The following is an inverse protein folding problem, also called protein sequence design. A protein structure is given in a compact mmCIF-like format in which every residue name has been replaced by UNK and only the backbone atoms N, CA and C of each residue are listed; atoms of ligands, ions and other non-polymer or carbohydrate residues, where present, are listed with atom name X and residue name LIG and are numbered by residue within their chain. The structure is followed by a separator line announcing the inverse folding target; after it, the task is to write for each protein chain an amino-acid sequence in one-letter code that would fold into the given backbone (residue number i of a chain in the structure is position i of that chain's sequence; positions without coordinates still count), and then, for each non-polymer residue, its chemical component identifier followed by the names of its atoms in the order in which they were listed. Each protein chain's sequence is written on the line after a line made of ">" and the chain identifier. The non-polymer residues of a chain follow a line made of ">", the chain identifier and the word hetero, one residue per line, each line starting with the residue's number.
data_IF_605932439739
#
_entry.id   IF_605932439739
#
_cell.length_a   1.000
_cell.length_b   1.000
_cell.length_c   1.000
_cell.angle_alpha   90.00
_cell.angle_beta   90.00
_cell.angle_gamma   90.00
#
_symmetry.space_group_name_H-M   'P 1'
#
loop_
_entity.id
_entity.type
_entity.pdbx_description
1 polymer ?
#
# COMPACT_ATOMS: atom_id res chain seq x y z
N UNK A 1 -12.01 -33.39 -7.61
CA UNK A 1 -11.74 -31.68 -7.33
C UNK A 1 -12.06 -31.52 -5.39
N UNK A 2 -10.68 -31.22 -4.64
CA UNK A 2 -11.17 -31.01 -3.79
C UNK A 2 -11.57 -29.83 -3.14
N UNK A 3 -12.12 -29.43 -1.93
CA UNK A 3 -13.17 -28.37 -2.13
C UNK A 3 -12.06 -27.44 -1.52
N UNK A 4 -12.42 -25.81 -1.96
CA UNK A 4 -12.03 -25.10 -1.05
C UNK A 4 -12.79 -24.44 0.13
N UNK A 5 -12.22 -23.43 1.29
CA UNK A 5 -13.06 -22.61 1.38
C UNK A 5 -12.60 -21.33 2.49
N UNK A 6 -13.39 -20.44 2.58
CA UNK A 6 -12.45 -19.04 2.89
C UNK A 6 -12.77 -19.11 4.75
N UNK A 7 -12.02 -18.15 5.20
CA UNK A 7 -11.81 -18.45 6.41
C UNK A 7 -11.03 -16.55 6.48
N UNK A 8 -12.41 -15.93 7.48
CA UNK A 8 -11.79 -14.41 7.74
C UNK A 8 -10.71 -14.67 9.24
N UNK A 9 -9.32 -13.82 9.08
CA UNK A 9 -8.55 -13.45 10.15
C UNK A 9 -9.01 -12.08 10.81
N UNK A 10 -8.16 -12.48 12.25
CA UNK A 10 -8.44 -10.79 12.93
C UNK A 10 -8.15 -9.77 12.18
N UNK A 11 -7.11 -9.92 11.43
CA UNK A 11 -7.00 -8.46 10.37
C UNK A 11 -7.94 -7.84 9.58
N UNK A 12 -9.12 -9.23 9.26
CA UNK A 12 -10.23 -9.02 8.78
C UNK A 12 -9.77 -9.09 6.83
N UNK A 13 -8.84 -9.70 6.97
CA UNK A 13 -8.21 -10.49 5.51
C UNK A 13 -9.02 -11.95 5.42
N UNK A 14 -9.74 -12.08 4.45
CA UNK A 14 -10.28 -13.26 3.98
C UNK A 14 -8.99 -13.83 2.67
N UNK A 15 -8.61 -14.99 3.46
CA UNK A 15 -8.29 -16.12 3.27
C UNK A 15 -8.23 -17.75 2.66
N UNK A 16 -8.31 -17.99 1.52
CA UNK A 16 -8.50 -19.52 0.84
C UNK A 16 -7.76 -20.46 1.45
N UNK A 17 -8.19 -21.62 2.22
CA UNK A 17 -7.62 -22.76 2.42
C UNK A 17 -8.57 -23.99 1.72
N UNK A 18 -7.45 -25.05 1.86
CA UNK A 18 -8.06 -26.21 1.52
C UNK A 18 -8.91 -26.60 2.39
N UNK A 19 -10.48 -27.01 2.70
CA UNK A 19 -11.55 -27.37 3.12
C UNK A 19 -11.50 -28.04 3.62
N UNK A 20 -10.58 -29.32 3.79
CA UNK A 20 -10.30 -30.95 4.69
C UNK A 20 -9.83 -30.78 5.90
N UNK A 21 -8.23 -29.80 5.18
CA UNK A 21 -7.24 -29.50 5.90
C UNK A 21 -6.89 -28.46 6.63
N UNK A 22 -8.01 -27.47 6.60
CA UNK A 22 -8.26 -25.96 6.97
C UNK A 22 -6.29 -25.58 6.84
N UNK A 23 -5.60 -25.72 5.57
CA UNK A 23 -4.03 -25.06 5.39
C UNK A 23 -4.54 -24.71 3.93
N UNK A 24 -3.33 -23.46 4.02
CA UNK A 24 -3.14 -22.68 2.97
C UNK A 24 -2.32 -23.31 2.09
N UNK A 25 -1.53 -24.20 2.75
CA UNK A 25 -0.71 -25.29 1.52
C UNK A 25 -1.08 -26.47 1.99
N UNK A 26 -1.11 -27.05 1.23
CA UNK A 26 -1.69 -28.79 1.27
C UNK A 26 -1.06 -29.50 0.44
N UNK A 27 -0.61 -30.56 0.90
CA UNK A 27 0.53 -31.42 0.04
C UNK A 27 -0.38 -32.32 0.21
N UNK A 28 -1.16 -32.59 0.98
CA UNK A 28 -2.65 -34.03 0.50
C UNK A 28 -3.35 -33.29 -0.81
N UNK A 29 -3.47 -32.52 -1.03
CA UNK A 29 -4.73 -32.42 -2.16
C UNK A 29 -3.78 -31.71 -3.15
N UNK A 30 -3.13 -31.19 -2.43
CA UNK A 30 -1.94 -31.03 -3.93
C UNK A 30 -2.46 -28.95 -4.31
N UNK A 31 -2.68 -28.20 -3.44
CA UNK A 31 -3.04 -27.05 -3.31
C UNK A 31 -1.94 -26.78 -2.70
N UNK A 32 -1.57 -24.77 -3.22
CA UNK A 32 -1.51 -23.74 -2.67
C UNK A 32 -2.07 -22.56 -3.16
N UNK A 33 -2.30 -21.51 -1.62
CA UNK A 33 -2.69 -20.57 -1.99
C UNK A 33 -2.33 -19.59 -1.17
N UNK A 34 -0.53 -19.74 -0.93
CA UNK A 34 0.24 -18.94 -0.04
C UNK A 34 0.18 -17.56 -0.91
N UNK A 35 0.95 -17.76 -2.08
CA UNK A 35 0.55 -16.15 -2.80
C UNK A 35 -0.76 -15.08 -2.57
N UNK A 36 -1.44 -15.71 -2.92
CA UNK A 36 -3.05 -15.22 -3.08
C UNK A 36 -3.44 -14.66 -1.41
N UNK A 37 -3.13 -15.56 -0.50
CA UNK A 37 -3.14 -15.13 1.10
C UNK A 37 -2.32 -14.30 1.37
N UNK A 38 -1.45 -14.03 1.17
CA UNK A 38 -0.10 -12.80 1.21
C UNK A 38 -0.99 -11.48 0.70
N UNK A 39 -1.50 -11.26 -0.56
CA UNK A 39 -2.09 -10.68 -1.54
C UNK A 39 -3.41 -9.98 -0.58
N UNK A 40 -3.81 -10.89 -0.08
CA UNK A 40 -5.44 -10.39 0.56
C UNK A 40 -4.66 -10.12 1.98
N UNK A 41 -3.84 -10.44 2.77
CA UNK A 41 -3.32 -9.56 3.87
C UNK A 41 -2.92 -8.34 3.80
N UNK A 42 -2.15 -8.30 2.81
CA UNK A 42 -1.43 -6.93 2.19
C UNK A 42 -2.29 -6.09 2.16
N UNK A 43 -3.77 -6.29 1.31
CA UNK A 43 -5.43 -5.48 0.79
C UNK A 43 -5.96 -5.21 2.41
N UNK A 44 -5.90 -6.10 3.36
CA UNK A 44 -6.64 -5.88 4.55
C UNK A 44 -6.04 -4.50 5.41
N UNK A 45 -4.15 -5.12 5.54
CA UNK A 45 -3.51 -4.07 5.81
C UNK A 45 -3.29 -2.78 5.77
N UNK A 46 -3.31 -2.52 4.26
CA UNK A 46 -3.61 -1.20 3.72
C UNK A 46 -4.78 -0.57 3.96
N UNK A 47 -6.43 -1.81 3.84
CA UNK A 47 -6.72 -1.10 4.13
C UNK A 47 -7.72 -0.64 5.43
N UNK A 48 -6.74 -1.15 6.26
CA UNK A 48 -6.59 -0.77 7.98
C UNK A 48 -6.55 -0.09 8.23
N UNK A 49 -5.09 0.89 7.56
CA UNK A 49 -4.43 1.40 7.88
C UNK A 49 -5.08 2.78 7.33
N UNK A 50 -5.85 2.84 6.01
CA UNK A 50 -6.55 4.14 5.42
C UNK A 50 -7.81 3.70 6.32
N UNK A 51 -8.48 3.37 7.37
CA UNK A 51 -9.52 3.32 7.99
C UNK A 51 -9.05 4.18 9.39
N UNK A 52 -7.83 3.85 9.67
CA UNK A 52 -7.28 4.43 10.88
C UNK A 52 -7.43 6.24 11.44
N UNK A 53 -7.37 6.84 10.03
CA UNK A 53 -6.97 8.03 9.80
C UNK A 53 -8.17 8.94 9.74
N UNK A 54 -8.14 10.33 9.33
CA UNK A 54 -8.64 10.97 8.90
C UNK A 54 -8.08 12.21 7.55
N UNK A 55 -8.37 12.65 6.98
CA UNK A 55 -7.93 14.12 5.85
C UNK A 55 -7.25 14.99 6.84
N UNK A 56 -6.08 15.01 7.01
CA UNK A 56 -5.58 16.31 7.44
C UNK A 56 -4.41 15.57 8.46
N UNK A 57 -4.63 14.37 9.13
CA UNK A 57 -3.92 13.41 10.03
C UNK A 57 -2.40 13.79 10.23
N UNK A 58 -2.03 13.98 11.23
CA UNK A 58 -0.33 13.57 10.84
C UNK A 58 -0.07 12.16 11.05
N UNK A 59 0.83 11.53 10.14
CA UNK A 59 1.40 10.51 10.07
C UNK A 59 2.49 10.61 10.87
N UNK A 60 3.38 11.32 11.63
CA UNK A 60 5.06 11.34 12.03
C UNK A 60 5.42 12.67 11.33
N UNK A 61 6.50 12.67 12.39
CA UNK A 61 7.04 13.94 12.70
C UNK A 61 7.95 13.91 10.92
N UNK A 62 8.42 14.78 10.10
CA UNK A 62 8.74 15.14 8.77
C UNK A 62 7.68 14.09 7.90
N UNK A 63 6.21 13.50 8.35
CA UNK A 63 5.97 12.78 7.07
C UNK A 63 4.57 14.03 6.64
N UNK A 64 4.35 12.96 5.22
CA UNK A 64 3.25 13.75 4.74
C UNK A 64 2.38 13.52 5.35
N UNK A 65 0.97 14.81 5.24
CA UNK A 65 -0.49 14.30 6.08
C UNK A 65 -1.35 13.51 5.49
N UNK A 66 -2.28 12.70 6.25
CA UNK A 66 -3.49 12.30 4.93
C UNK A 66 -4.11 13.09 4.50
N UNK A 67 -5.06 12.72 3.34
CA UNK A 67 -5.11 13.37 2.76
C UNK A 67 -4.19 14.68 1.24
N UNK A 68 -2.60 14.48 1.48
CA UNK A 68 -1.61 14.81 0.58
C UNK A 68 -1.96 14.18 -0.76
N UNK A 69 -2.12 14.87 -1.95
CA UNK A 69 -2.46 14.38 -3.41
C UNK A 69 -0.61 14.20 -4.23
N UNK A 70 -0.34 12.83 -4.09
CA UNK A 70 1.22 12.71 -4.84
C UNK A 70 1.02 12.26 -6.11
N UNK A 71 1.87 12.40 -6.73
CA UNK A 71 2.23 11.90 -7.79
C UNK A 71 3.27 11.52 -8.68
N UNK A 72 3.54 10.17 -9.22
CA UNK A 72 5.04 9.68 -9.42
C UNK A 72 5.23 10.10 -10.84
N UNK A 73 5.94 10.65 -11.16
CA UNK A 73 6.54 11.02 -13.19
C UNK A 73 6.36 9.83 -14.02
N UNK A 74 5.46 10.28 -15.00
CA UNK A 74 5.83 9.04 -15.89
C UNK A 74 6.67 8.95 -16.77
N UNK A 75 7.96 7.96 -16.37
CA UNK A 75 9.22 7.71 -17.00
C UNK A 75 9.00 7.13 -18.61
N UNK A 76 8.31 6.70 -18.78
CA UNK A 76 8.08 5.43 -19.68
C UNK A 76 8.34 5.84 -21.29
N UNK A 77 8.03 7.19 -21.42
CA UNK A 77 7.99 7.98 -22.45
C UNK A 77 6.94 8.02 -23.49
N UNK A 78 5.80 7.54 -23.26
CA UNK A 78 4.64 8.22 -23.79
C UNK A 78 4.04 8.82 -23.63
N UNK A 79 3.17 9.32 -24.70
CA UNK A 79 2.21 10.40 -25.11
C UNK A 79 1.23 10.05 -25.06
N UNK A 80 -0.11 10.61 -24.77
CA UNK A 80 0.11 11.86 -23.52
C UNK A 80 0.95 10.99 -22.33
N UNK A 81 1.70 11.68 -21.59
CA UNK A 81 2.15 10.98 -20.51
C UNK A 81 1.26 10.64 -19.49
N UNK A 82 1.09 9.17 -19.08
CA UNK A 82 -0.11 8.69 -17.43
C UNK A 82 0.86 8.08 -16.10
N UNK A 83 0.53 9.71 -15.73
CA UNK A 83 1.53 9.56 -14.19
C UNK A 83 0.68 8.85 -13.00
N UNK A 84 1.65 7.95 -12.18
CA UNK A 84 0.50 7.60 -11.03
C UNK A 84 0.22 8.41 -10.21
N UNK A 85 -1.07 8.69 -10.20
CA UNK A 85 -1.58 9.90 -9.70
C UNK A 85 -2.79 9.00 -8.33
N UNK A 86 -2.27 9.35 -7.29
CA UNK A 86 -3.10 8.97 -5.77
C UNK A 86 -2.86 10.19 -4.32
N UNK A 87 -3.72 9.48 -3.51
CA UNK A 87 -3.62 10.24 -2.20
C UNK A 87 -3.29 9.62 -1.54
N UNK A 88 -2.31 10.20 -0.34
CA UNK A 88 -1.94 9.36 0.51
C UNK A 88 -3.21 8.66 1.99
N UNK A 89 -3.35 7.75 2.06
CA UNK A 89 -4.77 7.51 3.03
C UNK A 89 -4.08 7.00 4.94
N UNK A 90 -3.23 6.93 4.56
CA UNK A 90 -2.83 6.48 6.07
C UNK A 90 -1.05 6.02 5.85
N UNK A 91 -0.61 5.38 7.09
CA UNK A 91 0.56 4.56 7.10
C UNK A 91 0.47 2.94 7.42
N UNK A 92 1.08 2.02 6.44
CA UNK A 92 1.31 0.91 7.19
C UNK A 92 3.01 0.07 6.61
N UNK A 93 3.08 -1.06 7.78
CA UNK A 93 4.07 -1.35 7.57
C UNK A 93 4.20 -2.80 6.53
N UNK A 94 5.47 -2.74 5.69
CA UNK A 94 5.11 -3.86 4.79
C UNK A 94 5.60 -4.98 5.23
N UNK A 95 4.66 -5.84 5.06
CA UNK A 95 4.03 -7.38 5.99
C UNK A 95 4.84 -8.73 5.26
N UNK A 96 4.85 -8.28 3.28
CA UNK A 96 5.50 -9.29 2.58
C UNK A 96 6.96 -9.69 2.69
N UNK A 97 7.04 -10.74 3.51
CA UNK A 97 8.18 -10.99 3.71
C UNK A 97 9.50 -11.26 2.75
N UNK A 98 8.81 -11.20 1.01
CA UNK A 98 9.26 -11.55 0.02
C UNK A 98 9.97 -10.41 -0.10
N UNK A 99 9.52 -9.06 0.38
CA UNK A 99 9.52 -7.91 -0.65
C UNK A 99 10.88 -7.23 0.09
N UNK A 100 11.89 -6.84 -0.51
CA UNK A 100 12.88 -5.91 -0.57
C UNK A 100 13.02 -5.01 0.58
N UNK A 101 11.25 -4.63 1.05
CA UNK A 101 11.45 -3.44 1.94
C UNK A 101 10.22 -3.76 3.46
N UNK A 102 10.18 -5.04 3.25
CA UNK A 102 9.44 -5.94 4.38
C UNK A 102 9.90 -5.20 5.65
N UNK A 103 9.46 -4.93 6.53
CA UNK A 103 9.32 -4.33 7.96
C UNK A 103 9.21 -2.70 7.78
N UNK A 104 9.20 -1.91 6.30
CA UNK A 104 9.51 -0.91 6.14
C UNK A 104 8.21 -0.70 6.57
N UNK A 105 8.49 0.80 7.10
CA UNK A 105 7.05 1.91 7.53
C UNK A 105 6.83 2.42 5.55
N UNK A 106 5.34 2.14 5.10
CA UNK A 106 5.05 2.73 4.05
C UNK A 106 4.06 3.67 3.77
N UNK A 107 3.82 4.74 2.98
CA UNK A 107 2.37 5.12 2.67
C UNK A 107 1.49 4.43 2.37
N UNK A 108 -0.10 4.13 2.45
CA UNK A 108 -0.92 3.81 1.80
C UNK A 108 -1.56 5.11 0.78
N UNK A 109 -1.59 4.44 -0.49
CA UNK A 109 -1.88 5.72 -1.23
C UNK A 109 -3.11 5.08 -2.12
N UNK A 110 -4.37 5.75 -2.30
CA UNK A 110 -5.75 5.62 -2.85
C UNK A 110 -5.09 6.17 -3.93
N UNK A 111 -5.28 5.09 -4.95
CA UNK A 111 -5.45 5.50 -6.81
C UNK A 111 -7.03 6.44 -7.08
N UNK A 112 -6.72 6.80 -8.24
CA UNK A 112 -8.11 7.39 -8.81
C UNK A 112 -9.67 6.08 -9.15
N UNK A 113 -8.79 4.82 -9.17
CA UNK A 113 -9.59 3.92 -9.15
C UNK A 113 -10.25 3.37 -8.05
N UNK A 114 -9.72 3.79 -6.71
CA UNK A 114 -9.79 3.64 -5.61
C UNK A 114 -9.01 2.16 -5.11
N UNK A 115 -8.40 1.26 -5.63
CA UNK A 115 -7.22 0.72 -5.83
C UNK A 115 -6.41 1.34 -4.87
N UNK A 116 -5.47 0.34 -3.47
CA UNK A 116 -4.89 1.06 -2.80
C UNK A 116 -3.28 0.06 -3.32
N UNK A 117 -2.62 0.91 -2.82
CA UNK A 117 -1.00 0.90 -2.97
C UNK A 117 -0.37 1.43 -2.00
N UNK A 118 1.14 0.63 -1.63
CA UNK A 118 2.03 1.02 -0.51
C UNK A 118 2.99 1.45 -0.81
N UNK A 119 3.70 2.32 -0.99
CA UNK A 119 5.57 2.38 -1.22
C UNK A 119 6.30 2.84 0.56
N UNK A 120 7.44 2.35 0.22
CA UNK A 120 8.57 3.23 1.23
C UNK A 120 7.99 4.57 1.26
N UNK A 121 8.35 5.11 2.47
CA UNK A 121 7.97 6.81 2.75
C UNK A 121 9.26 7.36 2.26
N UNK A 122 10.76 6.69 2.16
CA UNK A 122 12.03 7.17 1.83
C UNK A 122 12.00 7.48 0.44
N UNK A 123 11.70 6.36 -0.34
CA UNK A 123 11.36 6.12 -1.65
C UNK A 123 10.19 6.96 -2.43
N UNK A 124 9.33 7.46 -1.60
CA UNK A 124 8.18 8.21 -2.21
C UNK A 124 8.77 9.54 -2.40
N UNK A 125 9.56 9.93 -0.57
CA UNK A 125 9.87 11.47 -0.56
C UNK A 125 11.01 11.64 -1.71
N UNK A 126 11.78 10.70 -2.17
CA UNK A 126 12.76 11.16 -2.95
C UNK A 126 12.58 11.17 -4.78
N UNK A 127 11.31 9.99 -4.88
CA UNK A 127 11.01 10.05 -6.52
C UNK A 127 9.54 10.98 -7.05
N UNK A 128 9.20 10.89 -5.64
CA UNK A 128 7.87 11.60 -5.79
C UNK A 128 7.67 13.22 -6.38
N UNK A 129 6.38 13.43 -6.27
CA UNK A 129 5.61 14.75 -6.65
C UNK A 129 4.92 15.13 -5.52
N UNK A 130 4.43 15.87 -4.81
CA UNK A 130 3.43 16.89 -4.16
C UNK A 130 2.68 17.33 -4.75
N UNK A 131 1.21 17.66 -4.26
CA UNK A 131 0.62 18.64 -4.64
C UNK A 131 0.49 19.98 -3.73
N UNK A 132 1.21 21.19 -4.19
CA UNK A 132 1.07 22.26 -3.21
C UNK A 132 0.25 23.63 -3.82
N UNK A 133 -0.48 24.36 -3.57
CA UNK A 133 -1.05 25.39 -4.01
C UNK A 133 -1.81 25.20 -5.79
N UNK A 134 -2.21 24.15 -5.71
CA UNK A 134 -2.39 23.64 -7.18
C UNK A 134 -1.32 22.94 -8.01
N UNK A 135 -0.24 22.73 -7.55
CA UNK A 135 1.34 22.51 -8.22
C UNK A 135 2.22 21.22 -7.98
N UNK A 136 2.29 20.92 -8.79
CA UNK A 136 3.11 19.41 -8.36
C UNK A 136 4.59 19.86 -8.45
N UNK A 137 5.60 19.44 -6.28
CA UNK A 137 6.35 19.84 -6.18
C UNK A 137 7.13 18.56 -6.06
N UNK A 138 8.73 18.06 -6.03
CA UNK A 138 9.28 17.51 -5.44
C UNK A 138 9.00 17.46 -3.82
N UNK A 139 8.75 16.34 -3.74
CA UNK A 139 8.82 16.00 -1.90
C UNK A 139 9.86 16.54 -1.06
N UNK A 140 11.10 15.70 -1.59
CA UNK A 140 12.49 16.50 -1.21
C UNK A 140 12.52 17.84 -0.87
N UNK A 141 12.17 18.75 -1.51
CA UNK A 141 12.21 19.90 -1.40
C UNK A 141 11.11 20.94 -0.45
N UNK A 142 9.88 20.01 -0.18
CA UNK A 142 8.46 20.20 0.85
C UNK A 142 9.79 20.00 2.44
N UNK A 143 9.68 18.47 2.59
CA UNK A 143 10.60 18.31 4.19
C UNK A 143 11.71 19.12 4.48
N UNK A 144 12.88 19.74 3.48
CA UNK A 144 13.38 20.69 3.54
C UNK A 144 12.70 21.98 4.51
N UNK A 145 11.27 22.28 4.14
CA UNK A 145 11.41 23.50 4.91
C UNK A 145 10.13 23.09 6.01
N UNK A 146 9.99 21.88 6.36
CA UNK A 146 9.51 21.52 8.00
C UNK A 146 10.28 21.38 8.80
N UNK A 147 11.92 21.23 8.09
CA UNK A 147 13.37 21.08 9.18
C UNK A 147 13.76 22.56 9.70
N UNK A 148 13.45 23.70 9.33
CA UNK A 148 14.09 25.00 9.33
C UNK A 148 12.86 25.56 10.41
#
# INVERSE_FOLDING_TARGET
>A
MCEIDTITEASGAEITVCQPHQLELCHICCMDFIDMNKEARSDANMSNAAKKHKDGDSLGPGNLRVGTEVRMRDESGRKPPQPLDGRIVGVAEEIDEESDFSGETCYVIRQRDNSLLNYPIDWLHDEWLVKLDGEYVPISKVLQQVTS
#
